data_IF_462264486928
#
_entry.id   IF_462264486928
#
_cell.length_a   1.000
_cell.length_b   1.000
_cell.length_c   1.000
_cell.angle_alpha   90.00
_cell.angle_beta   90.00
_cell.angle_gamma   90.00
#
_symmetry.space_group_name_H-M   'P 1'
#
loop_
_entity.id
_entity.type
_entity.pdbx_description
1 polymer ?
#
# COMPACT_ATOMS: atom_id res chain seq x y z
N UNK A 1 -13.23 22.99 60.97
CA UNK A 1 -12.02 23.78 61.77
C UNK A 1 -11.82 24.63 60.53
N UNK A 2 -12.19 25.94 60.26
CA UNK A 2 -10.81 26.88 61.43
C UNK A 2 -10.04 26.84 60.18
N UNK A 3 -10.05 28.04 59.16
CA UNK A 3 -9.81 29.92 59.05
C UNK A 3 -8.04 29.82 58.89
N UNK A 4 -7.80 30.72 58.55
CA UNK A 4 -7.95 31.58 57.58
C UNK A 4 -7.13 32.87 56.73
N UNK A 5 -6.88 33.70 55.73
CA UNK A 5 -6.92 34.78 56.32
C UNK A 5 -5.34 35.10 56.22
N UNK A 6 -4.87 36.14 55.42
CA UNK A 6 -5.21 37.62 54.79
C UNK A 6 -3.73 37.58 54.11
N UNK A 7 -3.62 38.66 53.31
CA UNK A 7 -4.11 39.79 52.82
C UNK A 7 -3.36 41.00 52.58
N UNK A 8 -3.60 41.67 51.75
CA UNK A 8 -3.63 43.21 51.48
C UNK A 8 -2.28 43.96 51.42
N UNK A 9 -1.74 44.85 50.99
CA UNK A 9 -2.01 46.12 50.09
C UNK A 9 -1.01 46.97 49.79
N UNK A 10 -1.93 47.73 48.20
CA UNK A 10 -1.69 48.91 48.11
C UNK A 10 -0.60 49.88 47.94
N UNK A 11 0.02 50.56 46.72
CA UNK A 11 -0.06 52.26 46.24
C UNK A 11 1.03 52.43 45.01
N UNK A 12 0.83 52.86 44.42
CA UNK A 12 -0.11 53.96 43.98
C UNK A 12 1.14 55.27 43.37
N UNK A 13 0.95 56.17 42.66
CA UNK A 13 1.05 57.29 42.46
C UNK A 13 2.55 57.64 41.15
N UNK A 14 2.46 58.12 40.43
CA UNK A 14 1.83 59.34 39.42
C UNK A 14 2.65 60.06 38.81
N UNK A 15 1.68 60.68 38.03
CA UNK A 15 2.03 61.86 36.85
C UNK A 15 3.19 62.19 36.42
N UNK A 16 3.23 62.98 35.87
CA UNK A 16 2.31 63.89 34.74
C UNK A 16 2.68 64.78 33.24
N UNK A 17 1.73 64.62 32.71
CA UNK A 17 1.88 65.87 31.65
C UNK A 17 2.83 66.08 30.55
N UNK A 18 2.01 66.11 28.99
CA UNK A 18 2.13 66.60 28.43
C UNK A 18 2.64 68.22 28.36
N UNK A 19 3.17 68.82 27.12
CA UNK A 19 2.12 68.80 25.90
C UNK A 19 3.23 69.14 24.61
N UNK A 20 2.63 68.80 23.52
CA UNK A 20 2.26 69.59 22.29
C UNK A 20 3.26 71.01 21.73
N UNK A 21 3.96 71.34 20.60
CA UNK A 21 3.58 72.20 19.60
C UNK A 21 3.97 72.12 18.19
N UNK A 22 3.13 72.69 17.40
CA UNK A 22 3.06 72.61 15.86
C UNK A 22 4.71 73.59 15.36
N UNK A 23 4.37 73.12 14.02
CA UNK A 23 4.18 73.81 12.72
C UNK A 23 5.75 74.55 12.35
N UNK A 24 5.94 74.10 11.27
CA UNK A 24 6.25 75.50 10.26
C UNK A 24 6.95 75.56 8.80
N UNK A 25 6.27 75.77 7.86
CA UNK A 25 6.18 75.74 6.52
C UNK A 25 7.76 76.67 6.08
N UNK A 26 8.21 76.19 5.36
CA UNK A 26 8.60 76.84 3.90
C UNK A 26 9.28 76.44 2.78
N UNK A 27 8.82 76.45 1.45
CA UNK A 27 9.62 76.24 0.14
C UNK A 27 10.77 76.84 0.15
N UNK A 28 11.68 76.23 -0.93
CA UNK A 28 12.64 77.07 -1.73
C UNK A 28 12.53 76.34 -2.91
N UNK A 29 12.66 76.91 -3.77
CA UNK A 29 12.55 76.57 -5.60
C UNK A 29 13.69 75.88 -6.30
N UNK A 30 13.47 75.21 -7.01
CA UNK A 30 14.60 75.30 -8.24
C UNK A 30 15.85 75.56 -8.21
N UNK A 31 17.14 74.56 -8.89
CA UNK A 31 17.40 74.55 -10.20
C UNK A 31 17.96 73.51 -10.75
N UNK A 32 17.92 73.47 -11.94
CA UNK A 32 18.33 72.11 -13.04
C UNK A 32 19.59 71.67 -12.61
N UNK A 33 19.60 70.41 -13.31
CA UNK A 33 20.81 69.05 -13.68
C UNK A 33 20.36 67.98 -13.63
N UNK A 34 20.09 67.64 -15.20
CA UNK A 34 19.79 66.71 -15.64
C UNK A 34 21.02 65.46 -14.92
N UNK A 35 20.46 64.51 -14.73
CA UNK A 35 21.05 62.92 -14.54
C UNK A 35 20.43 61.51 -14.97
N UNK A 36 20.54 61.39 -15.57
CA UNK A 36 20.13 59.65 -16.22
C UNK A 36 20.11 59.00 -14.66
N UNK A 37 18.77 58.84 -14.64
CA UNK A 37 17.78 57.94 -13.81
C UNK A 37 18.23 56.49 -14.06
N UNK A 38 19.08 56.06 -13.94
CA UNK A 38 18.88 54.48 -14.00
C UNK A 38 18.24 53.87 -13.35
N UNK A 39 16.75 53.33 -13.67
CA UNK A 39 16.11 52.52 -13.21
C UNK A 39 16.59 51.28 -12.89
N UNK A 40 17.11 50.98 -11.74
CA UNK A 40 17.10 50.15 -10.35
C UNK A 40 15.90 49.33 -10.56
N UNK A 41 15.34 48.88 -11.20
CA UNK A 41 14.32 47.47 -11.14
C UNK A 41 14.71 46.90 -10.15
N UNK A 42 15.17 46.83 -8.71
CA UNK A 42 15.09 46.27 -7.77
C UNK A 42 14.10 44.73 -8.21
N UNK A 43 14.99 43.63 -8.25
CA UNK A 43 14.23 42.57 -8.76
C UNK A 43 13.74 42.22 -6.76
N UNK A 44 12.78 42.02 -6.87
CA UNK A 44 11.78 42.33 -6.01
C UNK A 44 12.26 40.11 -5.89
N UNK A 45 12.91 39.59 -4.75
CA UNK A 45 12.86 38.13 -5.27
C UNK A 45 11.20 37.57 -4.85
N UNK A 46 10.33 37.31 -6.12
CA UNK A 46 8.80 36.66 -6.12
C UNK A 46 9.75 35.53 -5.24
N UNK A 47 9.09 35.44 -3.76
CA UNK A 47 8.98 34.52 -2.91
C UNK A 47 7.91 33.87 -3.68
N UNK A 48 8.00 32.97 -4.46
CA UNK A 48 7.02 31.92 -5.06
C UNK A 48 6.53 31.36 -3.82
N UNK A 49 5.12 31.67 -3.35
CA UNK A 49 4.56 31.05 -2.55
C UNK A 49 4.44 29.33 -3.02
N UNK A 50 4.65 28.95 -1.81
CA UNK A 50 4.71 27.22 -1.70
C UNK A 50 3.59 26.85 -1.95
N UNK A 51 3.24 26.16 -3.18
CA UNK A 51 2.25 25.98 -3.14
C UNK A 51 1.28 25.12 -2.43
N UNK A 52 -0.18 25.16 -2.11
CA UNK A 52 -0.87 24.43 -1.35
C UNK A 52 -0.08 22.91 -1.32
N UNK A 53 0.03 22.17 0.18
CA UNK A 53 0.27 20.43 0.03
C UNK A 53 -1.23 20.11 -0.70
N UNK A 54 -1.06 19.10 -1.78
CA UNK A 54 -1.82 17.84 -1.89
C UNK A 54 -2.31 16.61 -1.15
N UNK A 55 -3.41 16.96 0.13
CA UNK A 55 -3.37 15.55 0.76
C UNK A 55 -4.08 14.09 -0.20
N UNK A 56 -3.08 13.64 0.27
CA UNK A 56 -3.77 11.88 0.33
C UNK A 56 -3.85 11.24 1.11
N UNK A 57 -4.93 10.13 0.81
CA UNK A 57 -5.07 9.76 2.29
C UNK A 57 -4.57 8.25 2.40
N UNK A 58 -4.40 7.56 3.85
CA UNK A 58 -3.66 6.51 3.63
C UNK A 58 -4.34 5.36 4.91
N UNK A 59 -4.92 4.22 4.27
CA UNK A 59 -5.67 3.40 5.25
C UNK A 59 -4.32 1.94 6.01
N UNK A 60 -4.76 1.52 6.58
CA UNK A 60 -3.84 0.77 6.81
C UNK A 60 -3.79 0.48 8.79
N UNK A 61 -4.28 -0.92 8.55
CA UNK A 61 -4.17 -1.25 9.98
C UNK A 61 -2.82 -1.10 10.85
N UNK A 62 -2.29 -0.37 11.50
CA UNK A 62 -1.13 -0.52 12.32
C UNK A 62 -1.41 -0.96 14.04
N UNK A 63 -2.35 -1.64 13.75
CA UNK A 63 -3.19 -2.11 15.12
C UNK A 63 -3.56 -3.30 14.84
N UNK A 64 -3.65 -4.80 15.81
CA UNK A 64 -4.94 -5.13 15.40
C UNK A 64 -3.45 -6.61 15.05
N UNK A 65 -3.81 -7.79 14.25
CA UNK A 65 -3.47 -8.90 14.23
C UNK A 65 -2.70 -8.45 12.85
N UNK A 66 -2.97 -7.53 11.87
CA UNK A 66 -2.76 -7.31 10.52
C UNK A 66 -1.31 -5.84 10.87
N UNK A 67 -1.02 -6.29 12.36
CA UNK A 67 -0.02 -4.90 12.14
C UNK A 67 1.24 -4.69 11.81
N UNK A 68 2.00 -5.72 11.83
CA UNK A 68 2.91 -5.99 11.25
C UNK A 68 3.06 -5.62 9.51
N UNK A 69 2.01 -6.21 8.90
CA UNK A 69 2.19 -5.94 7.47
C UNK A 69 1.38 -4.33 7.08
N UNK A 70 0.50 -3.90 8.25
CA UNK A 70 0.62 -2.42 7.96
C UNK A 70 1.56 -1.63 8.18
N UNK A 71 2.12 -1.73 9.41
CA UNK A 71 3.27 -0.47 9.78
C UNK A 71 4.11 -0.76 8.68
N UNK A 72 4.60 -1.67 8.05
CA UNK A 72 5.82 -1.79 7.02
C UNK A 72 5.02 -1.00 5.94
N UNK A 73 3.77 -1.15 5.44
CA UNK A 73 3.27 -0.57 4.21
C UNK A 73 3.04 0.84 4.69
N UNK A 74 2.60 1.62 5.86
CA UNK A 74 3.25 2.75 6.22
C UNK A 74 4.55 3.47 6.20
N UNK A 75 5.87 2.83 6.49
CA UNK A 75 7.10 3.20 6.30
C UNK A 75 7.03 3.23 4.63
N UNK A 76 6.66 2.60 3.82
CA UNK A 76 6.71 2.74 2.49
C UNK A 76 6.00 3.56 1.55
N UNK A 77 4.96 4.22 2.16
CA UNK A 77 3.90 5.07 2.05
C UNK A 77 4.65 6.13 2.05
N UNK A 78 5.38 6.53 3.75
CA UNK A 78 6.26 7.77 3.84
C UNK A 78 7.56 8.00 2.86
N UNK A 79 7.91 7.32 2.95
CA UNK A 79 9.29 6.96 1.32
C UNK A 79 8.80 7.70 0.40
N UNK A 80 7.69 6.88 -0.19
CA UNK A 80 7.00 6.96 -1.62
C UNK A 80 6.82 8.27 -1.70
N UNK A 81 6.07 9.00 -0.58
CA UNK A 81 6.06 10.26 -0.45
C UNK A 81 6.54 11.50 -0.36
N UNK A 82 7.89 11.10 0.10
CA UNK A 82 9.22 11.69 0.45
C UNK A 82 9.96 11.77 -1.09
N UNK A 83 9.55 10.50 -1.76
CA UNK A 83 10.87 10.14 -3.18
C UNK A 83 9.78 11.45 -4.08
N UNK A 84 8.67 11.40 -4.06
CA UNK A 84 7.82 11.96 -5.05
C UNK A 84 8.21 13.78 -4.80
N UNK A 85 8.16 14.42 -3.32
CA UNK A 85 8.18 15.77 -3.02
C UNK A 85 9.93 16.11 -3.08
N UNK A 86 10.87 15.40 -2.59
CA UNK A 86 11.85 15.34 -3.03
C UNK A 86 12.41 15.50 -4.83
N UNK A 87 11.55 14.92 -5.53
CA UNK A 87 11.66 14.92 -7.18
C UNK A 87 11.09 16.97 -7.67
N UNK A 88 10.83 17.23 -6.39
CA UNK A 88 9.95 18.76 -6.71
C UNK A 88 8.32 18.73 -6.52
N UNK A 89 7.65 17.82 -6.14
CA UNK A 89 6.46 17.79 -5.94
C UNK A 89 5.24 17.32 -7.03
N UNK A 90 4.33 17.49 -7.19
CA UNK A 90 3.67 17.82 -8.41
C UNK A 90 3.82 19.12 -9.23
N UNK A 91 4.64 19.29 -10.72
CA UNK A 91 4.79 20.36 -11.16
C UNK A 91 3.47 21.31 -12.26
N UNK A 92 2.85 20.54 -11.99
CA UNK A 92 1.16 20.82 -12.77
C UNK A 92 0.92 21.98 -11.95
N UNK A 93 0.84 21.72 -10.70
CA UNK A 93 0.03 22.15 -9.33
C UNK A 93 1.44 23.27 -8.61
N UNK A 94 2.55 23.92 -9.47
CA UNK A 94 3.38 25.06 -8.98
C UNK A 94 4.51 23.90 -7.91
N UNK A 95 4.41 23.03 -8.26
CA UNK A 95 5.23 22.24 -7.07
C UNK A 95 4.96 21.70 -6.00
N UNK A 96 3.46 21.57 -5.91
CA UNK A 96 2.70 21.12 -4.65
C UNK A 96 3.23 19.97 -4.44
N UNK A 97 3.37 19.93 -2.67
CA UNK A 97 4.17 18.90 -2.02
C UNK A 97 2.58 17.51 -1.65
N UNK A 98 3.00 16.37 -1.39
CA UNK A 98 2.18 15.78 -1.02
C UNK A 98 2.01 15.53 0.16
N UNK A 99 0.82 15.25 0.58
CA UNK A 99 1.06 15.43 2.66
C UNK A 99 -0.10 14.07 2.53
N UNK A 100 1.01 13.43 3.09
CA UNK A 100 0.53 12.07 3.84
C UNK A 100 -0.48 12.17 4.97
N UNK A 101 -1.85 11.62 5.14
CA UNK A 101 -3.04 11.51 6.29
C UNK A 101 -2.90 10.13 6.40
N UNK A 102 -2.69 9.56 7.43
CA UNK A 102 -2.70 8.37 7.80
C UNK A 102 -3.61 8.20 8.38
N UNK A 103 -4.43 6.95 8.55
CA UNK A 103 -5.60 6.14 9.71
C UNK A 103 -5.43 4.94 9.78
N UNK A 104 -5.35 4.84 10.96
CA UNK A 104 -5.14 3.28 11.17
C UNK A 104 -6.60 2.31 11.44
N UNK A 105 -6.72 1.31 10.79
CA UNK A 105 -7.99 0.57 10.80
C UNK A 105 -8.14 -0.49 11.79
N UNK A 106 -7.00 -0.67 12.33
CA UNK A 106 -6.94 -1.83 13.29
C UNK A 106 -7.29 -2.99 13.41
N UNK A 107 -7.21 -3.36 11.97
CA UNK A 107 -7.55 -5.07 11.41
C UNK A 107 -9.13 -5.23 11.57
N UNK A 108 -9.90 -4.14 11.62
CA UNK A 108 -11.25 -4.20 12.02
C UNK A 108 -12.48 -3.80 11.33
N UNK A 109 -13.40 -3.98 10.17
CA UNK A 109 -14.12 -3.73 9.33
C UNK A 109 -14.78 -2.72 9.92
N UNK A 110 -15.65 -2.42 10.97
CA UNK A 110 -16.04 -1.73 11.31
C UNK A 110 -15.37 -0.13 11.89
N UNK A 111 -14.38 -0.18 12.37
CA UNK A 111 -13.61 0.52 12.05
C UNK A 111 -12.70 1.14 11.21
N UNK A 112 -12.75 0.27 9.80
CA UNK A 112 -12.66 0.72 9.12
C UNK A 112 -13.73 1.31 8.41
N UNK A 113 -14.49 1.33 8.09
CA UNK A 113 -15.67 2.10 7.91
C UNK A 113 -15.77 3.51 8.42
N UNK A 114 -15.51 3.61 9.70
CA UNK A 114 -15.62 5.18 10.22
C UNK A 114 -14.34 5.72 10.34
N UNK A 115 -13.27 5.17 10.22
CA UNK A 115 -12.16 5.53 9.72
C UNK A 115 -12.06 6.24 8.33
N UNK A 116 -12.38 5.86 7.32
CA UNK A 116 -12.61 6.10 5.95
C UNK A 116 -13.33 7.20 6.16
N UNK A 117 -14.75 6.91 6.54
CA UNK A 117 -15.09 8.60 6.46
C UNK A 117 -14.77 9.55 6.73
N UNK A 118 -14.03 9.45 8.57
CA UNK A 118 -13.41 10.72 9.16
C UNK A 118 -12.12 11.00 8.63
N UNK A 119 -11.59 10.16 7.49
CA UNK A 119 -10.75 10.36 6.74
C UNK A 119 -10.97 11.51 5.68
N UNK A 120 -12.38 11.43 5.35
CA UNK A 120 -12.55 11.99 3.84
C UNK A 120 -13.32 13.10 4.59
N UNK A 121 -14.32 12.97 5.08
CA UNK A 121 -15.01 14.15 5.98
C UNK A 121 -14.05 15.39 5.98
N UNK A 122 -13.15 14.83 7.31
CA UNK A 122 -11.92 15.43 7.91
C UNK A 122 -10.90 16.35 6.89
N UNK A 123 -10.94 16.34 6.27
CA UNK A 123 -9.51 15.84 5.13
C UNK A 123 -10.06 16.41 3.45
N UNK A 124 -9.31 17.11 2.96
CA UNK A 124 -9.86 18.00 1.50
C UNK A 124 -8.97 16.97 0.70
N UNK A 125 -9.26 15.52 0.67
CA UNK A 125 -8.64 14.57 -0.26
C UNK A 125 -8.62 14.72 -1.40
N UNK A 126 -7.62 14.66 -2.19
CA UNK A 126 -7.54 14.19 -3.77
C UNK A 126 -7.68 12.78 -4.21
N UNK A 127 -6.83 11.64 -3.27
CA UNK A 127 -6.79 10.22 -3.78
C UNK A 127 -6.75 10.02 -2.04
N UNK A 128 -6.86 8.22 -2.07
CA UNK A 128 -6.60 7.51 -1.08
C UNK A 128 -6.18 6.27 -1.33
N UNK A 129 -4.97 5.54 -0.93
CA UNK A 129 -4.09 4.45 -1.03
C UNK A 129 -4.90 3.16 0.34
N UNK A 130 -4.61 2.25 -0.28
CA UNK A 130 -4.92 1.50 1.09
C UNK A 130 -6.43 0.39 0.83
N UNK A 131 -6.56 -0.32 1.78
CA UNK A 131 -5.83 -1.37 2.24
C UNK A 131 -5.36 -2.42 1.77
N UNK A 132 -4.68 -3.14 2.25
CA UNK A 132 -4.07 -4.45 1.62
C UNK A 132 -4.82 -5.63 1.80
N UNK A 133 -5.76 -6.06 3.02
CA UNK A 133 -6.30 -6.72 3.14
C UNK A 133 -7.86 -6.57 2.35
N UNK A 134 -8.42 -7.82 1.91
CA UNK A 134 -9.56 -7.60 1.18
C UNK A 134 -10.72 -7.25 1.77
N UNK A 135 -11.15 -7.44 3.04
CA UNK A 135 -12.26 -7.48 4.07
C UNK A 135 -12.00 -5.77 4.25
N UNK A 136 -11.18 -5.12 4.37
CA UNK A 136 -11.29 -3.94 4.61
C UNK A 136 -11.18 -3.38 3.63
N UNK A 137 -9.93 -3.49 2.61
CA UNK A 137 -10.34 -2.90 1.24
C UNK A 137 -12.01 -2.76 1.06
N UNK A 138 -12.60 -3.86 0.71
CA UNK A 138 -14.00 -3.58 0.30
C UNK A 138 -15.06 -2.80 1.03
N UNK A 139 -15.09 -2.46 2.39
CA UNK A 139 -15.76 -1.44 3.11
C UNK A 139 -14.79 0.12 3.01
N UNK A 140 -13.71 -0.06 2.85
CA UNK A 140 -12.89 1.34 2.35
C UNK A 140 -13.53 1.73 1.02
N UNK A 141 -13.52 1.57 0.12
CA UNK A 141 -13.77 1.18 -0.80
C UNK A 141 -15.23 1.58 -1.18
N UNK A 142 -16.01 0.41 -0.45
CA UNK A 142 -17.76 1.14 -0.68
C UNK A 142 -17.76 2.88 -0.01
N UNK A 143 -17.39 3.13 1.56
CA UNK A 143 -17.21 4.82 1.71
C UNK A 143 -16.90 5.05 0.78
N UNK A 144 -15.76 5.31 0.22
CA UNK A 144 -14.80 6.37 -0.92
C UNK A 144 -15.81 6.67 -2.28
N UNK A 145 -16.35 5.41 -2.84
CA UNK A 145 -17.32 5.33 -4.11
C UNK A 145 -18.63 5.94 -4.00
N UNK A 146 -19.04 6.31 -2.63
CA UNK A 146 -20.32 7.38 -1.85
C UNK A 146 -19.80 8.59 -1.85
N UNK A 147 -18.64 8.90 -1.28
CA UNK A 147 -18.09 9.89 -1.13
C UNK A 147 -17.40 10.38 -2.65
N UNK A 148 -16.99 9.47 -3.38
CA UNK A 148 -16.80 9.88 -5.14
C UNK A 148 -15.03 10.57 -4.73
N UNK A 149 -14.31 9.93 -3.96
CA UNK A 149 -13.17 10.14 -3.85
C UNK A 149 -12.06 8.99 -4.30
N UNK A 150 -11.46 9.02 -5.07
CA UNK A 150 -10.54 7.69 -5.73
C UNK A 150 -10.15 7.12 -4.76
N UNK A 151 -9.98 5.29 -4.73
CA UNK A 151 -9.19 4.89 -3.57
C UNK A 151 -8.40 4.05 -4.72
N UNK A 152 -6.89 3.86 -4.66
CA UNK A 152 -6.23 2.67 -5.16
C UNK A 152 -5.20 2.04 -3.95
N UNK A 153 -5.66 0.70 -4.49
CA UNK A 153 -5.60 -0.44 -3.64
C UNK A 153 -4.64 -1.81 -4.39
N UNK A 154 -3.53 -2.50 -3.35
CA UNK A 154 -3.00 -3.81 -3.53
C UNK A 154 -3.79 -4.78 -3.02
N UNK A 155 -4.78 -4.51 -3.20
CA UNK A 155 -5.78 -6.03 -2.48
C UNK A 155 -6.39 -6.90 -3.50
N UNK A 156 -6.65 -7.54 -3.15
CA UNK A 156 -6.70 -9.17 -4.73
C UNK A 156 -7.69 -9.64 -5.14
N UNK A 157 -9.39 -9.34 -3.92
CA UNK A 157 -10.15 -9.61 -3.91
C UNK A 157 -10.95 -9.52 -5.48
N UNK A 158 -11.54 -10.52 -6.43
CA UNK A 158 -12.44 -10.11 -7.50
C UNK A 158 -13.66 -9.43 -7.39
N UNK A 159 -13.87 -8.72 -6.10
CA UNK A 159 -15.01 -8.08 -5.97
C UNK A 159 -14.83 -6.82 -5.89
N UNK A 160 -13.50 -6.36 -5.40
CA UNK A 160 -12.99 -5.09 -5.21
C UNK A 160 -13.66 -3.76 -6.18
N UNK A 161 -13.73 -3.89 -7.62
CA UNK A 161 -14.29 -2.92 -8.87
C UNK A 161 -15.96 -3.28 -8.97
N UNK A 162 -16.52 -4.26 -8.47
CA UNK A 162 -17.88 -4.38 -8.75
C UNK A 162 -18.82 -3.61 -8.30
N UNK A 163 -19.41 -2.57 -9.36
CA UNK A 163 -19.81 -1.66 -9.22
C UNK A 163 -19.71 -0.55 -8.56
N UNK A 164 -18.16 -0.29 -8.84
CA UNK A 164 -17.52 1.08 -8.40
C UNK A 164 -16.62 1.51 -9.40
N UNK A 165 -16.57 2.54 -9.35
CA UNK A 165 -15.91 3.68 -10.49
C UNK A 165 -15.27 4.65 -10.13
N UNK A 166 -14.63 4.63 -8.52
CA UNK A 166 -13.94 5.36 -7.93
C UNK A 166 -12.61 3.76 -7.39
N UNK A 167 -13.13 3.15 -7.72
CA UNK A 167 -11.91 1.83 -7.32
C UNK A 167 -10.79 1.33 -8.39
N UNK A 168 -9.17 1.65 -7.76
CA UNK A 168 -8.20 1.35 -8.82
C UNK A 168 -7.87 -0.13 -8.26
N UNK A 169 -7.14 -1.06 -8.98
CA UNK A 169 -6.58 -1.96 -8.54
C UNK A 169 -5.23 -2.18 -9.79
N UNK A 170 -4.44 -2.35 -9.51
CA UNK A 170 -3.29 -2.09 -10.43
C UNK A 170 -2.90 -3.41 -10.60
N UNK A 171 -2.90 -4.34 -10.20
CA UNK A 171 -2.01 -5.24 -9.57
C UNK A 171 -2.72 -6.90 -9.83
N UNK A 172 -2.40 -8.08 -9.71
CA UNK A 172 -3.07 -9.13 -9.92
C UNK A 172 -4.24 -9.32 -8.76
N UNK A 173 -5.60 -9.85 -9.58
CA UNK A 173 -6.51 -10.24 -8.67
C UNK A 173 -6.40 -11.69 -7.83
N UNK A 174 -7.49 -12.24 -7.15
CA UNK A 174 -7.26 -13.82 -6.79
C UNK A 174 -7.02 -15.12 -7.48
N UNK A 175 -8.59 -14.43 -8.98
CA UNK A 175 -8.61 -15.67 -9.45
C UNK A 175 -7.10 -15.71 -10.19
N UNK A 176 -6.37 -14.82 -10.61
CA UNK A 176 -5.38 -14.93 -11.74
C UNK A 176 -4.02 -15.05 -10.52
N UNK A 177 -3.78 -15.08 -9.05
CA UNK A 177 -3.18 -15.89 -8.02
C UNK A 177 -3.79 -17.31 -8.14
N UNK A 178 -4.96 -17.98 -8.41
CA UNK A 178 -5.27 -19.04 -8.35
C UNK A 178 -4.64 -19.82 -9.20
N UNK A 179 -4.20 -19.28 -10.75
CA UNK A 179 -4.23 -19.87 -11.71
C UNK A 179 -2.68 -19.83 -11.77
N UNK A 180 -1.95 -18.69 -11.44
CA UNK A 180 -0.81 -19.06 -11.22
C UNK A 180 0.18 -19.86 -10.24
N UNK A 181 -0.83 -20.36 -9.01
CA UNK A 181 -0.76 -21.29 -8.15
C UNK A 181 -0.91 -22.65 -8.48
N UNK A 182 -1.38 -22.74 -9.33
CA UNK A 182 -1.71 -24.19 -10.13
C UNK A 182 -0.93 -24.76 -11.01
N UNK A 183 -0.35 -23.31 -11.99
CA UNK A 183 0.22 -23.78 -13.17
C UNK A 183 1.65 -24.19 -12.43
N UNK A 184 2.19 -23.62 -10.88
CA UNK A 184 3.59 -23.65 -10.35
C UNK A 184 3.47 -25.31 -9.83
N UNK A 185 2.65 -25.75 -9.15
CA UNK A 185 2.03 -27.18 -8.88
C UNK A 185 2.89 -28.19 -9.95
N UNK A 186 2.48 -28.04 -11.06
CA UNK A 186 2.79 -28.88 -12.44
C UNK A 186 3.89 -28.32 -12.22
N UNK A 187 5.14 -27.48 -11.74
CA UNK A 187 6.81 -27.41 -12.40
C UNK A 187 6.67 -28.34 -10.64
N UNK A 188 6.35 -28.86 -9.91
CA UNK A 188 6.99 -30.07 -9.19
C UNK A 188 6.82 -31.62 -9.13
N UNK A 189 4.99 -31.21 -9.48
CA UNK A 189 4.48 -32.75 -9.70
C UNK A 189 3.93 -32.64 -10.91
N UNK A 190 3.67 -33.95 -11.80
CA UNK A 190 3.93 -34.69 -12.78
C UNK A 190 2.07 -34.72 -13.08
N UNK A 191 1.55 -34.67 -11.99
CA UNK A 191 0.30 -35.43 -10.99
C UNK A 191 -0.37 -34.61 -9.60
N UNK A 192 -0.37 -33.36 -9.73
CA UNK A 192 -0.63 -32.82 -8.54
C UNK A 192 -1.93 -32.82 -8.26
N UNK A 193 -1.90 -33.35 -6.82
CA UNK A 193 -3.16 -33.58 -6.24
C UNK A 193 -3.06 -32.86 -5.11
N UNK A 194 -3.85 -31.48 -4.71
CA UNK A 194 -3.89 -30.06 -4.01
C UNK A 194 -4.65 -30.46 -3.20
N UNK A 195 -3.99 -30.34 -1.51
CA UNK A 195 -5.35 -29.60 -0.38
C UNK A 195 -5.28 -28.62 -0.25
N UNK A 196 -6.26 -27.41 -0.15
CA UNK A 196 -6.20 -26.44 -0.41
C UNK A 196 -7.26 -25.98 1.07
N UNK A 197 -6.03 -25.01 1.95
CA UNK A 197 -7.22 -25.02 2.97
C UNK A 197 -6.83 -22.99 3.11
N UNK A 198 -7.57 -22.42 3.96
CA UNK A 198 -7.88 -20.82 3.58
C UNK A 198 -8.56 -20.06 4.46
N UNK A 199 -8.34 -18.96 5.19
CA UNK A 199 -9.06 -18.37 5.71
C UNK A 199 -10.36 -17.91 5.45
N UNK A 200 -11.57 -18.01 6.07
CA UNK A 200 -12.83 -17.76 5.87
C UNK A 200 -13.19 -16.00 6.01
N UNK A 201 -12.10 -15.66 5.07
CA UNK A 201 -12.27 -14.24 4.63
C UNK A 201 -12.44 -13.93 3.00
N UNK A 202 -12.58 -12.66 2.72
CA UNK A 202 -12.63 -12.09 1.40
C UNK A 202 -11.58 -12.62 0.53
N UNK A 203 -10.36 -12.51 1.60
CA UNK A 203 -9.10 -12.70 0.31
C UNK A 203 -9.54 -14.31 0.45
N UNK A 204 -8.94 -14.93 1.10
CA UNK A 204 -9.03 -16.38 1.31
C UNK A 204 -10.82 -17.48 0.64
N UNK A 205 -11.54 -16.36 0.59
CA UNK A 205 -12.60 -17.08 0.12
C UNK A 205 -12.27 -17.29 -1.70
N UNK A 206 -12.16 -15.63 -1.42
CA UNK A 206 -11.98 -15.25 -3.16
C UNK A 206 -10.73 -16.00 -4.11
N UNK A 207 -9.37 -16.27 -3.73
CA UNK A 207 -8.89 -17.09 -4.17
C UNK A 207 -8.70 -18.73 -3.82
N UNK A 208 -9.63 -19.65 -3.10
CA UNK A 208 -9.88 -20.65 -3.36
C UNK A 208 -10.80 -20.54 -3.87
N UNK A 209 -11.68 -19.83 -3.71
CA UNK A 209 -13.00 -20.38 -5.31
C UNK A 209 -12.17 -20.25 -6.82
N UNK A 210 -11.29 -19.23 -6.86
CA UNK A 210 -10.32 -19.14 -8.26
C UNK A 210 -9.83 -20.49 -7.96
N UNK A 211 -9.32 -21.22 -7.14
CA UNK A 211 -8.23 -22.34 -7.06
C UNK A 211 -9.20 -23.98 -7.63
N UNK A 212 -10.34 -23.71 -7.53
CA UNK A 212 -11.36 -24.87 -7.18
C UNK A 212 -12.01 -24.54 -8.73
N UNK A 213 -12.44 -23.29 -9.04
CA UNK A 213 -12.97 -23.28 -10.61
C UNK A 213 -11.82 -23.52 -11.99
N UNK A 214 -10.64 -22.97 -11.63
CA UNK A 214 -9.64 -23.15 -12.46
C UNK A 214 -8.74 -24.82 -12.66
N UNK A 215 -8.87 -25.19 -11.63
CA UNK A 215 -8.17 -26.67 -10.87
C UNK A 215 -8.04 -27.33 -12.47
N UNK A 216 -9.92 -27.94 -12.97
CA UNK A 216 -9.81 -28.51 -13.94
C UNK A 216 -9.14 -28.34 -14.94
N UNK A 217 -9.21 -27.07 -15.60
CA UNK A 217 -8.86 -26.75 -16.81
C UNK A 217 -7.35 -26.50 -16.89
N UNK A 218 -6.33 -26.46 -15.79
CA UNK A 218 -5.14 -26.79 -15.33
C UNK A 218 -4.87 -28.13 -14.99
N UNK A 219 -5.30 -29.16 -14.59
CA UNK A 219 -4.83 -30.66 -14.71
C UNK A 219 -4.66 -30.75 -13.66
N UNK A 220 -5.03 -30.66 -12.74
CA UNK A 220 -4.77 -30.13 -11.26
C UNK A 220 -6.04 -30.97 -9.94
N UNK A 221 -5.61 -31.94 -9.99
CA UNK A 221 -6.81 -32.34 -8.70
C UNK A 221 -7.05 -32.16 -7.17
N UNK A 222 -7.63 -31.24 -7.25
CA UNK A 222 -8.39 -30.78 -5.85
C UNK A 222 -8.69 -31.66 -4.77
N UNK A 223 -7.96 -32.87 -3.84
CA UNK A 223 -8.53 -33.62 -3.04
C UNK A 223 -8.84 -33.11 -1.94
N UNK A 224 -8.92 -32.07 -1.34
CA UNK A 224 -9.51 -31.34 -0.32
C UNK A 224 -9.78 -29.84 -0.21
N UNK A 225 -10.71 -29.39 0.16
CA UNK A 225 -11.09 -27.98 0.38
C UNK A 225 -11.50 -27.44 1.09
N UNK A 226 -10.99 -26.98 2.19
CA UNK A 226 -11.19 -26.51 3.45
C UNK A 226 -11.31 -25.14 4.19
N UNK A 227 -12.32 -24.68 4.67
CA UNK A 227 -12.03 -22.98 4.93
C UNK A 227 -11.82 -23.34 6.86
N UNK A 228 -10.90 -22.12 7.05
CA UNK A 228 -10.86 -22.26 8.40
C UNK A 228 -11.11 -20.98 8.75
N UNK A 229 -11.52 -20.47 10.21
CA UNK A 229 -12.03 -19.68 10.81
C UNK A 229 -10.35 -19.00 11.37
N UNK A 230 -9.76 -17.56 11.21
CA UNK A 230 -8.69 -16.54 11.42
C UNK A 230 -8.62 -16.93 12.66
N UNK A 231 -6.65 -16.56 12.74
CA UNK A 231 -6.48 -16.34 14.54
C UNK A 231 -6.79 -18.36 14.88
N UNK A 232 -6.93 -18.93 14.66
CA UNK A 232 -6.97 -20.44 15.50
C UNK A 232 -5.38 -20.76 16.02
N UNK A 233 -5.61 -21.60 16.64
CA UNK A 233 -4.17 -21.92 18.19
C UNK A 233 -4.03 -22.97 17.89
N UNK A 234 -4.49 -23.89 17.25
CA UNK A 234 -4.39 -25.46 16.60
C UNK A 234 -4.30 -25.77 15.24
N UNK A 235 -3.44 -26.02 14.52
CA UNK A 235 -3.66 -25.87 13.38
C UNK A 235 -3.54 -28.08 13.17
N UNK A 236 -3.22 -28.67 14.13
CA UNK A 236 -2.80 -29.96 14.04
C UNK A 236 -4.51 -30.94 13.68
N UNK A 237 -5.73 -30.64 13.82
CA UNK A 237 -6.86 -31.08 13.38
C UNK A 237 -6.77 -30.72 11.74
N UNK A 238 -6.40 -29.90 11.40
CA UNK A 238 -6.75 -29.32 10.03
C UNK A 238 -5.70 -29.83 8.93
N UNK A 239 -4.51 -30.34 9.52
CA UNK A 239 -3.08 -30.45 9.21
C UNK A 239 -3.45 -32.38 9.36
N UNK A 240 -4.49 -32.77 9.97
CA UNK A 240 -4.23 -34.24 9.69
C UNK A 240 -5.21 -34.54 9.07
N UNK A 241 -6.42 -33.75 8.51
CA UNK A 241 -7.31 -33.74 7.08
C UNK A 241 -6.34 -33.43 6.14
N UNK A 242 -5.50 -32.91 5.75
CA UNK A 242 -4.67 -32.51 5.08
C UNK A 242 -3.91 -34.22 4.54
N UNK A 243 -2.59 -34.61 5.87
CA UNK A 243 -2.41 -35.69 5.77
C UNK A 243 -3.08 -37.09 5.26
N UNK A 244 -4.39 -37.25 5.64
CA UNK A 244 -5.64 -38.27 5.19
C UNK A 244 -6.05 -38.13 3.85
N UNK A 245 -5.83 -36.65 3.82
CA UNK A 245 -6.42 -36.80 2.14
C UNK A 245 -5.39 -37.28 0.79
N UNK A 246 -4.33 -37.67 1.04
CA UNK A 246 -3.56 -38.10 -0.23
C UNK A 246 -3.21 -37.02 -1.01
N UNK A 247 -2.70 -35.41 -0.44
CA UNK A 247 -2.52 -35.08 -1.11
C UNK A 247 -1.50 -34.49 -1.01
N UNK A 248 -0.42 -34.19 -2.34
CA UNK A 248 1.24 -34.16 -2.34
C UNK A 248 1.46 -32.59 -2.11
N UNK A 249 0.48 -31.82 -2.41
CA UNK A 249 0.75 -30.06 -2.73
C UNK A 249 -0.26 -29.56 -1.56
N UNK A 250 -0.02 -28.44 -0.94
CA UNK A 250 -0.81 -28.04 -0.08
C UNK A 250 -0.59 -26.46 -0.26
N UNK A 251 -1.69 -26.10 -0.47
CA UNK A 251 -2.28 -24.86 -1.10
C UNK A 251 -2.49 -24.04 0.06
N UNK A 252 -2.09 -22.88 1.01
CA UNK A 252 -2.28 -22.44 2.18
C UNK A 252 -2.97 -21.06 1.92
N UNK A 253 -4.37 -20.21 1.68
CA UNK A 253 -4.67 -18.64 1.60
C UNK A 253 -4.61 -18.52 2.92
N UNK A 254 -3.71 -17.62 3.52
CA UNK A 254 -3.57 -17.52 5.20
C UNK A 254 -2.79 -16.34 4.80
N UNK A 255 -2.79 -15.12 6.04
CA UNK A 255 -2.33 -14.12 6.64
C UNK A 255 -1.18 -14.55 7.51
N UNK A 256 -0.14 -14.43 8.40
CA UNK A 256 1.31 -14.47 8.89
C UNK A 256 0.77 -15.21 9.58
N UNK A 257 0.31 -15.34 10.51
CA UNK A 257 -0.16 -15.84 11.82
C UNK A 257 -0.66 -17.34 12.18
N UNK A 258 -1.58 -17.50 11.02
CA UNK A 258 -2.09 -18.76 10.87
C UNK A 258 -0.79 -19.59 9.78
N UNK A 259 -0.43 -18.84 8.69
CA UNK A 259 0.56 -19.48 8.05
C UNK A 259 1.75 -19.91 8.59
N UNK A 260 2.28 -19.27 9.73
CA UNK A 260 3.26 -19.41 10.76
C UNK A 260 2.83 -21.05 11.51
N UNK A 261 2.07 -21.06 11.64
CA UNK A 261 1.58 -22.09 12.87
C UNK A 261 1.12 -23.52 11.58
N UNK A 262 0.14 -22.81 10.53
CA UNK A 262 0.45 -24.24 9.43
C UNK A 262 1.50 -24.59 9.28
N UNK A 263 2.81 -23.95 8.73
CA UNK A 263 4.26 -24.75 8.36
C UNK A 263 4.49 -25.29 9.43
N UNK A 264 4.84 -24.65 10.43
CA UNK A 264 5.32 -25.59 12.03
C UNK A 264 4.64 -26.99 11.79
N UNK A 265 3.32 -27.05 12.31
CA UNK A 265 2.67 -28.26 12.66
C UNK A 265 2.72 -29.17 10.91
N UNK A 266 2.95 -28.63 10.10
CA UNK A 266 3.44 -29.86 9.04
C UNK A 266 4.66 -30.48 9.06
N UNK A 267 5.77 -29.16 9.78
CA UNK A 267 6.64 -29.83 9.50
C UNK A 267 6.78 -30.76 11.08
N UNK A 268 6.07 -30.75 12.15
CA UNK A 268 5.43 -31.05 13.31
C UNK A 268 5.31 -32.61 13.11
N UNK A 269 3.67 -32.90 12.30
CA UNK A 269 3.30 -34.05 12.22
C UNK A 269 4.25 -34.71 11.22
N UNK A 270 5.48 -34.62 10.67
CA UNK A 270 6.11 -34.83 9.36
C UNK A 270 5.22 -35.29 8.23
N UNK A 271 4.31 -34.47 7.87
CA UNK A 271 3.81 -34.12 6.35
C UNK A 271 5.06 -33.87 5.41
N UNK A 272 4.78 -34.35 4.48
CA UNK A 272 6.18 -35.02 3.50
C UNK A 272 5.35 -34.37 1.90
N UNK A 273 4.76 -32.59 2.01
CA UNK A 273 4.12 -32.19 0.39
C UNK A 273 4.95 -31.22 0.35
N UNK A 274 4.45 -30.46 -0.79
CA UNK A 274 4.73 -29.17 -1.11
C UNK A 274 3.91 -28.12 -1.11
N UNK A 275 4.53 -26.71 -0.10
CA UNK A 275 3.62 -26.01 0.14
C UNK A 275 4.02 -25.02 -0.70
N UNK A 276 2.64 -24.66 -0.99
CA UNK A 276 2.20 -22.65 -1.38
C UNK A 276 1.41 -21.99 -0.79
N UNK A 277 2.27 -20.96 -0.32
CA UNK A 277 1.71 -20.28 1.39
C UNK A 277 1.11 -19.08 0.13
N UNK A 278 0.55 -19.50 -1.47
CA UNK A 278 -0.08 -17.78 -1.34
C UNK A 278 0.50 -16.71 -1.68
N UNK A 279 -0.47 -15.86 -1.19
CA UNK A 279 0.38 -14.35 -1.02
C UNK A 279 -0.12 -13.96 0.47
N UNK A 280 -0.71 -12.67 1.01
CA UNK A 280 -0.55 -12.30 1.85
C UNK A 280 0.40 -12.87 2.96
N UNK A 281 0.23 -13.47 4.10
CA UNK A 281 1.03 -14.26 5.12
C UNK A 281 2.65 -14.68 4.55
N UNK A 282 2.47 -14.81 3.26
CA UNK A 282 4.14 -15.50 2.71
C UNK A 282 4.85 -14.77 2.49
N UNK A 283 4.77 -13.54 1.51
CA UNK A 283 5.59 -12.53 0.82
C UNK A 283 6.05 -11.37 2.22
N UNK A 284 6.10 -11.61 3.06
CA UNK A 284 6.72 -10.80 4.43
C UNK A 284 7.77 -11.25 4.81
N UNK A 285 8.79 -10.63 4.99
CA UNK A 285 9.90 -10.91 6.10
C UNK A 285 9.92 -11.57 7.62
N UNK A 286 8.64 -11.18 8.13
CA UNK A 286 8.41 -11.74 9.25
C UNK A 286 8.02 -13.03 9.23
N UNK A 287 7.33 -13.91 8.07
CA UNK A 287 7.16 -15.10 7.93
C UNK A 287 8.58 -15.30 8.00
N UNK A 288 9.45 -15.71 7.30
CA UNK A 288 11.04 -16.52 7.43
C UNK A 288 11.24 -15.76 8.68
N UNK A 289 11.20 -15.07 9.54
CA UNK A 289 12.32 -14.74 10.97
C UNK A 289 11.44 -15.76 11.96
N UNK A 290 9.94 -15.93 11.37
CA UNK A 290 9.61 -16.81 12.46
C UNK A 290 9.71 -17.94 12.29
N UNK A 291 9.46 -18.56 10.64
CA UNK A 291 9.89 -20.26 10.60
C UNK A 291 11.57 -20.52 9.92
N UNK A 292 11.90 -19.67 9.55
CA UNK A 292 13.42 -19.53 9.52
C UNK A 292 13.94 -20.56 7.89
N UNK A 293 14.36 -21.50 8.49
CA UNK A 293 15.11 -22.43 7.39
C UNK A 293 13.80 -23.40 7.01
N UNK A 294 12.90 -23.42 7.34
CA UNK A 294 11.10 -24.07 7.10
C UNK A 294 10.81 -23.51 5.63
N UNK A 295 11.02 -22.11 5.99
CA UNK A 295 10.82 -21.37 4.51
C UNK A 295 11.27 -21.87 3.27
N UNK A 296 12.95 -22.10 3.14
CA UNK A 296 13.38 -22.63 2.46
C UNK A 296 12.93 -23.74 1.24
N UNK A 297 12.72 -23.46 0.17
CA UNK A 297 12.09 -23.47 -1.07
C UNK A 297 10.73 -23.55 -1.24
N UNK A 298 9.46 -23.25 0.06
CA UNK A 298 8.41 -23.12 -0.16
C UNK A 298 8.36 -22.00 -1.07
N UNK A 299 7.37 -22.16 -1.95
CA UNK A 299 6.45 -21.62 -2.95
C UNK A 299 5.21 -20.71 -2.64
N UNK A 300 5.22 -19.69 -3.39
CA UNK A 300 3.90 -18.32 -3.22
C UNK A 300 3.98 -17.97 -4.61
N UNK A 301 2.74 -16.96 -4.45
CA UNK A 301 2.55 -16.20 -5.51
C UNK A 301 2.36 -14.26 -5.06
N UNK A 302 2.79 -13.80 -5.42
CA UNK A 302 2.80 -11.99 -4.97
C UNK A 302 2.45 -11.22 -6.07
N UNK A 303 1.82 -10.20 -6.10
CA UNK A 303 1.93 -9.04 -7.18
C UNK A 303 2.37 -7.71 -7.37
N UNK A 304 3.81 -8.33 -6.56
CA UNK A 304 4.82 -7.40 -6.74
C UNK A 304 6.13 -8.27 -5.96
N UNK A 305 7.33 -8.00 -6.48
CA UNK A 305 8.13 -8.39 -5.72
C UNK A 305 9.73 -7.52 -6.11
N UNK A 306 10.73 -6.86 -5.13
CA UNK A 306 11.60 -6.12 -4.82
C UNK A 306 12.54 -6.96 -6.41
N UNK A 307 13.04 -7.94 -6.37
CA UNK A 307 13.86 -7.81 -7.03
C UNK A 307 13.25 -7.90 -8.86
N UNK A 308 12.24 -7.38 -9.00
CA UNK A 308 11.29 -7.56 -10.59
C UNK A 308 11.93 -6.78 -11.71
N UNK A 309 12.33 -5.84 -11.35
CA UNK A 309 12.95 -4.65 -11.98
C UNK A 309 13.67 -3.59 -11.57
N UNK A 310 14.45 -2.87 -12.00
CA UNK A 310 15.59 -1.98 -11.56
C UNK A 310 15.19 -0.91 -10.81
N UNK A 311 13.92 -0.39 -10.87
CA UNK A 311 13.33 0.61 -9.79
C UNK A 311 12.99 -0.07 -8.52
N UNK A 312 11.75 -1.25 -8.76
CA UNK A 312 11.98 -1.88 -7.53
C UNK A 312 13.13 -2.34 -6.55
N UNK A 313 14.33 -2.81 -7.17
CA UNK A 313 15.59 -2.69 -6.56
C UNK A 313 16.17 -1.76 -5.75
N UNK A 314 16.17 -0.79 -6.67
CA UNK A 314 16.60 0.78 -5.92
C UNK A 314 15.33 1.00 -4.80
N UNK A 315 14.12 1.20 -4.89
CA UNK A 315 13.81 1.67 -3.77
C UNK A 315 13.39 0.20 -2.80
N UNK A 316 13.73 -1.07 -2.72
CA UNK A 316 14.02 -1.91 -1.96
C UNK A 316 15.37 -1.80 -1.37
N UNK A 317 16.61 -0.99 -1.91
CA UNK A 317 17.81 -0.58 -1.47
C UNK A 317 17.26 0.35 0.03
N UNK A 318 16.52 1.48 -0.68
CA UNK A 318 16.51 2.59 0.19
C UNK A 318 15.70 2.49 1.27
N UNK A 319 14.31 1.55 1.04
CA UNK A 319 13.40 1.24 2.45
C UNK A 319 14.19 -0.12 3.05
N UNK A 320 15.18 -1.10 2.80
CA UNK A 320 16.03 -1.92 3.49
C UNK A 320 16.60 -0.73 4.54
N UNK A 321 17.48 0.25 4.20
CA UNK A 321 18.31 0.76 4.41
C UNK A 321 17.71 1.55 5.84
N UNK A 322 16.74 1.66 6.27
CA UNK A 322 15.14 2.59 6.52
C UNK A 322 14.86 1.63 7.80
N UNK A 323 14.55 0.34 7.19
CA UNK A 323 13.29 -0.56 7.96
C UNK A 323 14.54 -1.77 8.51
N UNK A 324 15.46 -1.78 8.14
CA UNK A 324 16.09 -2.78 8.04
C UNK A 324 15.68 -4.45 7.39
N UNK A 325 14.38 -4.31 6.70
CA UNK A 325 13.81 -5.29 6.07
C UNK A 325 13.88 -5.26 4.75
N UNK A 326 13.50 -6.28 3.73
CA UNK A 326 13.63 -5.89 2.24
C UNK A 326 11.71 -5.65 1.94
N UNK A 327 11.73 -5.08 0.99
CA UNK A 327 10.50 -4.08 0.61
C UNK A 327 9.63 -5.15 0.00
N UNK A 328 8.62 -5.56 0.76
CA UNK A 328 7.27 -6.54 0.56
C UNK A 328 6.38 -6.23 -0.62
N UNK A 329 5.72 -7.53 -0.51
CA UNK A 329 4.46 -7.44 -1.73
C UNK A 329 4.01 -5.56 -1.52
N UNK A 330 3.25 -5.79 -0.33
CA UNK A 330 2.35 -4.65 -0.38
C UNK A 330 2.64 -3.31 0.08
N UNK A 331 3.75 -3.59 0.38
CA UNK A 331 4.79 -2.10 0.82
C UNK A 331 5.28 -1.63 -0.52
N UNK A 332 5.43 -2.71 -1.41
CA UNK A 332 6.56 -2.32 -3.15
C UNK A 332 5.43 -1.77 -3.86
N UNK A 333 4.06 -2.65 -3.69
CA UNK A 333 2.79 -2.19 -4.50
C UNK A 333 2.58 -0.68 -4.31
N UNK A 334 2.21 -0.36 -2.83
CA UNK A 334 2.21 0.96 -2.61
C UNK A 334 2.93 1.87 -3.12
N UNK A 335 4.55 1.66 -3.13
CA UNK A 335 5.32 2.86 -3.67
C UNK A 335 4.40 2.92 -5.43
N UNK A 336 4.05 2.32 -5.54
CA UNK A 336 3.73 1.96 -7.10
C UNK A 336 2.52 2.95 -7.42
N UNK A 337 1.38 2.73 -6.04
CA UNK A 337 0.35 3.34 -6.24
C UNK A 337 0.66 4.93 -6.02
N UNK A 338 1.49 5.10 -5.02
CA UNK A 338 1.66 6.55 -4.82
C UNK A 338 2.09 7.54 -6.15
N UNK A 339 3.14 7.00 -6.65
CA UNK A 339 3.55 7.40 -8.15
C UNK A 339 2.22 7.42 -8.78
N UNK A 340 1.20 6.63 -9.19
CA UNK A 340 -0.20 6.42 -10.29
C UNK A 340 -0.64 7.53 -9.57
N UNK A 341 -0.81 7.77 -8.28
CA UNK A 341 -1.58 9.20 -7.72
C UNK A 341 -1.10 10.43 -7.91
N UNK A 342 0.55 10.44 -8.17
CA UNK A 342 1.22 11.44 -8.40
C UNK A 342 1.34 11.92 -9.84
N UNK A 343 1.04 11.18 -10.75
CA UNK A 343 0.73 10.95 -11.87
C UNK A 343 -0.46 11.59 -12.70
N UNK A 344 -1.87 10.78 -12.10
CA UNK A 344 -2.65 10.83 -12.03
C UNK A 344 -3.30 12.95 -11.70
N UNK A 345 -2.73 13.51 -10.63
CA UNK A 345 -2.50 15.06 -10.43
C UNK A 345 -2.06 15.98 -11.15
N UNK A 346 -0.73 15.20 -11.89
CA UNK A 346 -0.13 15.70 -12.82
C UNK A 346 -0.96 16.00 -14.01
N UNK A 347 -1.65 15.01 -14.51
CA UNK A 347 -2.51 15.13 -15.49
C UNK A 347 -3.60 15.95 -15.71
N UNK A 348 -4.20 15.39 -14.04
CA UNK A 348 -5.31 16.50 -13.80
C UNK A 348 -5.44 17.96 -13.65
N UNK A 349 -3.98 18.44 -13.55
CA UNK A 349 -3.72 19.92 -13.54
C UNK A 349 -4.68 20.34 -11.99
N UNK A 350 -4.97 19.38 -11.15
CA UNK A 350 -6.15 19.89 -10.13
C UNK A 350 -5.50 18.70 -8.91
N UNK A 351 -6.53 19.39 -7.75
CA UNK A 351 -6.83 18.23 -6.14
C UNK A 351 -7.85 18.17 -6.22
N UNK A 352 -8.79 18.76 -7.44
CA UNK A 352 -10.20 17.93 -7.44
C UNK A 352 -10.31 16.44 -7.46
N UNK A 353 -10.84 15.60 -6.60
CA UNK A 353 -11.08 14.08 -6.62
C UNK A 353 -11.42 13.87 -7.97
N UNK A 354 -12.61 14.12 -7.93
CA UNK A 354 -13.01 13.77 -9.17
C UNK A 354 -12.51 13.79 -10.66
N UNK A 355 -11.67 15.02 -10.75
CA UNK A 355 -10.50 15.39 -11.93
C UNK A 355 -9.61 14.17 -11.98
N UNK A 356 -9.12 14.22 -10.70
CA UNK A 356 -7.95 13.12 -10.07
C UNK A 356 -8.65 11.27 -10.60
N UNK A 357 -9.79 11.26 -10.14
CA UNK A 357 -10.73 9.37 -11.09
C UNK A 357 -10.38 9.19 -12.45
N UNK A 358 -10.72 10.17 -12.77
CA UNK A 358 -11.31 10.50 -14.63
C UNK A 358 -9.57 10.20 -14.96
N UNK A 359 -8.11 11.44 -14.16
CA UNK A 359 -7.01 10.87 -15.04
C UNK A 359 -6.33 9.36 -14.27
N UNK A 360 -6.71 8.85 -13.07
CA UNK A 360 -6.90 7.36 -12.98
C UNK A 360 -6.86 6.92 -13.99
N UNK A 361 -8.28 6.82 -14.44
CA UNK A 361 -9.00 5.97 -15.41
C UNK A 361 -8.19 5.54 -16.47
N UNK A 362 -7.94 6.66 -17.02
CA UNK A 362 -6.89 6.79 -18.40
C UNK A 362 -5.49 6.51 -18.42
N UNK A 363 -5.25 6.15 -17.39
CA UNK A 363 -3.46 6.06 -16.90
C UNK A 363 -3.25 5.03 -17.59
N UNK A 364 -2.22 4.92 -18.62
CA UNK A 364 -1.50 4.05 -19.11
C UNK A 364 0.08 4.36 -19.70
N UNK A 365 0.63 3.96 -18.46
CA UNK A 365 2.38 4.32 -17.71
C UNK A 365 2.93 2.69 -18.24
N UNK A 366 3.92 3.15 -18.98
CA UNK A 366 5.25 1.76 -18.61
C UNK A 366 6.60 2.28 -18.42
N UNK A 367 6.59 2.75 -17.88
CA UNK A 367 8.11 3.63 -17.01
C UNK A 367 7.74 4.19 -15.97
N UNK A 368 9.24 4.29 -15.08
CA UNK A 368 9.24 5.29 -13.55
C UNK A 368 9.03 3.71 -12.75
N UNK A 369 8.14 4.80 -11.63
CA UNK A 369 7.76 3.89 -10.48
C UNK A 369 6.20 3.90 -10.35
N UNK A 370 5.65 4.21 -11.14
CA UNK A 370 4.34 4.07 -11.55
C UNK A 370 4.14 2.69 -12.37
N UNK A 371 4.85 2.04 -13.07
CA UNK A 371 4.84 1.24 -13.84
C UNK A 371 5.70 -0.01 -12.89
N UNK A 372 5.69 0.07 -11.67
CA UNK A 372 6.46 -1.12 -10.94
C UNK A 372 5.89 -2.04 -10.77
N UNK A 373 5.54 -3.28 -11.67
CA UNK A 373 4.29 -3.66 -11.62
C UNK A 373 4.55 -4.95 -12.31
N UNK A 374 4.09 -6.44 -11.96
CA UNK A 374 4.90 -7.49 -12.95
C UNK A 374 4.34 -7.12 -14.49
N UNK A 375 5.39 -7.05 -15.67
CA UNK A 375 5.42 -6.65 -17.34
C UNK A 375 5.51 -5.12 -17.18
N UNK A 376 6.16 -4.68 -15.87
CA UNK A 376 6.59 -3.17 -16.14
C UNK A 376 5.36 -2.19 -17.15
N UNK A 377 4.11 -2.31 -16.60
CA UNK A 377 2.92 -1.72 -17.50
C UNK A 377 1.53 -1.67 -16.24
N UNK A 378 1.38 -0.19 -16.29
CA UNK A 378 -0.12 -0.17 -15.86
C UNK A 378 -0.87 0.74 -16.48
N UNK A 379 -2.47 -0.01 -16.94
CA UNK A 379 -3.78 0.73 -17.73
C UNK A 379 -4.70 0.36 -17.00
N UNK A 380 -5.53 0.94 -16.78
CA UNK A 380 -6.53 0.67 -16.32
C UNK A 380 -7.80 0.26 -17.53
N UNK A 381 -8.43 -0.69 -17.45
CA UNK A 381 -9.51 -1.02 -17.88
C UNK A 381 -11.21 0.24 -17.12
N UNK A 382 -11.72 -0.11 -18.10
CA UNK A 382 -13.32 0.42 -17.73
C UNK A 382 -13.63 0.51 -16.37
N UNK A 383 -13.31 -1.03 -16.03
CA UNK A 383 -13.84 -1.63 -14.28
C UNK A 383 -12.82 -1.11 -13.28
N UNK A 384 -11.44 -0.14 -14.09
CA UNK A 384 -10.63 0.22 -12.86
C UNK A 384 -9.50 -0.96 -12.74
N UNK A 385 -9.69 -1.93 -13.09
CA UNK A 385 -8.43 -3.00 -13.09
C UNK A 385 -7.55 -2.36 -14.51
N UNK A 386 -5.83 -2.74 -13.71
CA UNK A 386 -4.95 -3.19 -14.57
C UNK A 386 -4.93 -4.33 -15.66
N UNK A 387 -5.23 -4.00 -16.90
CA UNK A 387 -5.61 -4.56 -17.91
C UNK A 387 -4.14 -6.03 -18.10
N UNK A 388 -3.14 -5.19 -17.67
CA UNK A 388 -1.97 -5.95 -17.73
C UNK A 388 -1.58 -6.86 -16.41
N UNK A 389 -2.32 -6.61 -15.16
CA UNK A 389 -2.35 -7.08 -13.71
C UNK A 389 -2.48 -8.91 -14.47
N UNK A 390 -1.12 -8.82 -13.74
CA UNK A 390 -0.57 -10.88 -13.38
C UNK A 390 0.12 -10.79 -12.09
N UNK A 391 0.08 -12.04 -11.45
CA UNK A 391 0.79 -12.35 -10.25
C UNK A 391 2.12 -12.77 -11.10
N UNK A 392 3.38 -12.82 -9.91
CA UNK A 392 4.82 -12.99 -9.57
C UNK A 392 4.79 -15.11 -9.14
N UNK A 393 5.02 -15.81 -9.17
CA UNK A 393 5.28 -16.76 -8.62
C UNK A 393 7.05 -16.57 -7.80
N UNK A 394 6.63 -17.00 -6.42
CA UNK A 394 7.80 -16.59 -5.81
C UNK A 394 8.19 -17.39 -5.06
N UNK A 395 9.30 -17.70 -4.43
CA UNK A 395 9.89 -18.94 -3.69
C UNK A 395 10.97 -18.46 -2.44
N UNK A 396 10.94 -18.72 -1.54
CA UNK A 396 12.10 -18.64 -0.21
C UNK A 396 13.41 -19.13 -0.58
N UNK A 397 14.44 -18.44 -1.09
CA UNK A 397 15.73 -18.88 -1.44
C UNK A 397 16.76 -18.16 -0.61
N UNK A 398 17.43 -18.93 0.49
CA UNK A 398 18.74 -18.23 1.29
C UNK A 398 18.08 -17.45 2.09
N UNK A 399 17.09 -16.77 2.79
CA UNK A 399 16.23 -16.46 3.49
C UNK A 399 16.24 -14.62 2.54
N UNK A 400 15.35 -14.83 1.51
CA UNK A 400 15.60 -14.01 0.61
C UNK A 400 14.38 -14.66 -0.63
N UNK A 401 13.13 -13.43 -0.93
CA UNK A 401 11.84 -14.02 -1.71
C UNK A 401 13.02 -13.61 -2.98
N UNK A 402 12.63 -14.73 -4.01
CA UNK A 402 13.21 -14.37 -5.21
C UNK A 402 11.76 -15.05 -6.08
N UNK A 403 12.13 -14.10 -7.50
CA UNK A 403 10.68 -14.35 -8.48
C UNK A 403 11.03 -15.46 -9.37
N UNK A 404 10.25 -16.59 -9.15
CA UNK A 404 10.69 -17.85 -10.18
C UNK A 404 9.82 -17.93 -11.29
N UNK A 405 8.79 -17.67 -11.22
CA UNK A 405 7.23 -17.77 -12.47
C UNK A 405 6.87 -16.69 -12.95
N UNK A 406 6.37 -16.47 -13.87
CA UNK A 406 6.66 -17.31 -15.25
C UNK A 406 8.14 -17.21 -15.74
N UNK A 407 8.69 -17.89 -16.66
CA UNK A 407 10.07 -17.77 -17.18
C UNK A 407 10.00 -16.30 -17.45
N UNK A 408 9.39 -15.65 -18.03
CA UNK A 408 10.12 -14.35 -18.57
C UNK A 408 10.29 -13.20 -17.01
N UNK A 409 9.67 -13.43 -16.27
CA UNK A 409 9.57 -12.74 -15.22
C UNK A 409 10.69 -13.67 -13.97
N UNK A 410 11.00 -14.65 -14.55
CA UNK A 410 11.62 -15.03 -13.26
C UNK A 410 13.32 -14.12 -13.11
N UNK A 411 13.99 -14.04 -11.84
CA UNK A 411 15.28 -13.60 -11.53
C UNK A 411 16.00 -14.61 -11.14
N UNK A 412 15.13 -16.10 -10.15
CA UNK A 412 16.12 -17.39 -9.82
C UNK A 412 15.82 -18.78 -10.53
N UNK A 413 16.17 -19.49 -10.86
CA UNK A 413 15.92 -21.32 -10.63
C UNK A 413 14.56 -21.93 -9.72
N UNK A 414 13.93 -22.16 -10.07
CA UNK A 414 13.18 -22.24 -9.02
C UNK A 414 13.50 -23.32 -8.71
N UNK A 415 13.93 -24.11 -7.06
CA UNK A 415 14.89 -24.99 -6.19
C UNK A 415 13.81 -25.86 -6.39
N UNK A 416 14.28 -27.31 -6.71
CA UNK A 416 13.44 -28.64 -6.41
C UNK A 416 13.28 -28.90 -4.89
N UNK A 417 12.67 -28.68 -4.19
CA UNK A 417 12.55 -29.60 -2.79
C UNK A 417 12.96 -31.17 -2.76
#
# INVERSE_FOLDING_TARGET
>A
MKKDRTGSVINNAGSDRAPATQASRRKFLLKTGGILAASAFGAVPLRGWAADPVNIGALYPTTGSMAQIGVGCVAAAKLAVEMVNEAGGIKSLGGAKLNLILSDVQSDTTVTRTETDRLITGNKLSAIHGCFASALTLIASEVAERAKVPIITGSSSDQLNKGRSYTFTPFARASQFARAQLQMAKLVSDSPKVAVIFENTAFGTSTSNGLKELAPGEGVEIVMFEPYSAGFTDASPLINKVKSSGANALFSVSYLNDLILIVRTVKQVGLDVAINGGSGGFVIPDFYKNVGKLAEGLQGVAHWNHDMDPNAAKVNAEYKKRTGEFLFEYAGGLVAQTFMIADALERAASTDPQKVREALSTLDVSSGYAAMAPGGKVKFGPDGKNVYGRPVGVQWQNGDLASVFPKDDARAPLMKI
#
